data_IF_889003791374
#
_entry.id   IF_889003791374
#
_cell.length_a   1.000
_cell.length_b   1.000
_cell.length_c   1.000
_cell.angle_alpha   90.00
_cell.angle_beta   90.00
_cell.angle_gamma   90.00
#
_symmetry.space_group_name_H-M   'P 1'
#
loop_
_entity.id
_entity.type
_entity.pdbx_description
1 polymer ?
#
# COMPACT_ATOMS: atom_id res chain seq x y z
N UNK A 1 38.95 -8.26 12.96
CA UNK A 1 38.05 -7.63 12.40
C UNK A 1 36.64 -7.37 12.80
N UNK A 2 36.26 -6.79 14.05
CA UNK A 2 34.70 -6.84 14.80
C UNK A 2 33.50 -6.48 13.31
N UNK A 3 32.46 -7.07 13.50
CA UNK A 3 31.39 -6.29 12.52
C UNK A 3 30.86 -5.15 12.86
N UNK A 4 30.76 -4.48 12.01
CA UNK A 4 29.99 -2.83 12.59
C UNK A 4 28.80 -3.69 13.02
N UNK A 5 28.17 -3.44 14.30
CA UNK A 5 26.72 -3.92 14.43
C UNK A 5 26.04 -2.81 13.76
N UNK A 6 24.75 -3.63 13.46
CA UNK A 6 24.21 -2.68 12.04
C UNK A 6 22.78 -1.67 12.68
N UNK A 7 23.35 -0.40 12.61
CA UNK A 7 22.63 0.76 12.80
C UNK A 7 21.16 1.00 12.34
N UNK A 8 20.18 0.79 13.54
CA UNK A 8 18.92 0.73 13.33
C UNK A 8 18.72 2.15 12.31
N UNK A 9 17.93 1.84 11.02
CA UNK A 9 17.64 3.37 10.09
C UNK A 9 16.01 3.34 10.62
N UNK A 10 15.86 4.54 11.56
CA UNK A 10 14.62 5.07 12.02
C UNK A 10 14.32 6.05 10.82
N UNK A 11 14.90 6.51 10.11
CA UNK A 11 14.24 7.24 8.78
C UNK A 11 13.79 6.17 8.21
N UNK A 12 13.95 5.76 7.83
CA UNK A 12 13.66 4.41 6.86
C UNK A 12 12.13 3.74 7.34
N UNK A 13 12.15 3.21 8.71
CA UNK A 13 10.82 2.91 9.59
C UNK A 13 10.24 3.94 9.51
N UNK A 14 10.13 5.37 9.77
CA UNK A 14 9.53 6.27 9.65
C UNK A 14 8.57 6.58 8.59
N UNK A 15 9.16 6.40 7.28
CA UNK A 15 9.40 6.60 6.00
C UNK A 15 8.10 5.44 5.40
N UNK A 16 8.32 4.18 6.14
CA UNK A 16 7.62 3.13 5.72
C UNK A 16 6.11 3.16 6.70
N UNK A 17 5.98 3.94 8.00
CA UNK A 17 4.86 4.06 8.98
C UNK A 17 4.18 5.56 7.91
N UNK A 18 4.43 6.21 7.35
CA UNK A 18 3.71 7.68 6.64
C UNK A 18 2.74 7.08 5.52
N UNK A 19 4.14 6.07 4.61
CA UNK A 19 3.45 5.97 3.33
C UNK A 19 2.28 4.47 3.80
N UNK A 20 2.21 3.32 4.61
CA UNK A 20 1.18 2.51 4.73
C UNK A 20 0.13 3.23 5.12
N UNK A 21 0.61 3.88 6.50
CA UNK A 21 -0.91 4.79 6.78
C UNK A 21 -1.71 5.57 5.67
N UNK A 22 -1.04 6.69 4.47
CA UNK A 22 -1.49 7.19 3.50
C UNK A 22 -1.84 6.40 2.57
N UNK A 23 -1.59 5.42 2.64
CA UNK A 23 -2.41 4.07 1.17
C UNK A 23 -3.66 3.51 1.72
N UNK A 24 -3.74 3.85 3.22
CA UNK A 24 -4.61 3.51 4.06
C UNK A 24 -6.29 4.53 3.86
N UNK A 25 -5.38 5.93 3.70
CA UNK A 25 -6.57 6.91 3.87
C UNK A 25 -6.54 7.09 5.42
N UNK A 26 -5.71 6.99 6.04
CA UNK A 26 -5.91 7.17 7.63
C UNK A 26 -4.86 8.46 8.06
N UNK A 27 -5.32 9.66 9.00
CA UNK A 27 -4.77 10.56 9.14
C UNK A 27 -4.04 9.93 10.59
N UNK A 28 -3.45 11.02 10.97
CA UNK A 28 -2.29 10.47 11.82
C UNK A 28 -3.09 10.33 13.46
N UNK A 29 -3.98 11.21 13.54
CA UNK A 29 -5.31 10.90 14.66
C UNK A 29 -5.36 9.46 14.53
N UNK A 30 -6.35 8.87 13.45
CA UNK A 30 -6.91 8.11 13.48
C UNK A 30 -5.85 6.57 13.74
N UNK A 31 -4.20 6.45 13.34
CA UNK A 31 -3.23 5.88 13.36
C UNK A 31 -3.27 5.93 14.82
N UNK A 32 -2.99 7.30 15.89
CA UNK A 32 -2.76 7.02 17.01
C UNK A 32 -3.94 5.95 17.78
N UNK A 33 -5.09 6.29 17.56
CA UNK A 33 -6.38 6.01 18.14
C UNK A 33 -6.01 4.60 17.99
N UNK A 34 -6.07 4.32 16.66
CA UNK A 34 -6.12 2.43 16.33
C UNK A 34 -4.44 1.95 17.26
N UNK A 35 -3.41 2.70 17.08
CA UNK A 35 -1.75 1.60 17.92
C UNK A 35 -2.14 2.03 19.45
N UNK A 36 -3.33 2.92 19.86
CA UNK A 36 -3.48 3.25 21.34
C UNK A 36 -2.06 4.16 21.65
N UNK A 37 -1.94 4.81 21.09
CA UNK A 37 -0.85 6.00 21.13
C UNK A 37 -1.31 7.53 21.30
N UNK A 38 -0.32 8.02 22.00
CA UNK A 38 -0.77 9.77 21.99
C UNK A 38 -0.10 10.60 20.18
N UNK A 39 -1.05 11.37 19.44
CA UNK A 39 -0.81 11.82 18.40
C UNK A 39 0.51 12.06 18.11
N UNK A 40 1.39 13.29 19.06
CA UNK A 40 2.56 13.39 19.22
C UNK A 40 3.74 12.45 18.94
N UNK A 41 3.65 11.38 19.37
CA UNK A 41 4.37 10.19 18.94
C UNK A 41 4.35 9.44 17.59
N UNK A 42 3.13 9.30 17.02
CA UNK A 42 3.02 9.30 15.82
C UNK A 42 3.84 10.27 14.74
N UNK A 43 3.92 11.54 15.34
CA UNK A 43 4.23 12.50 14.59
C UNK A 43 5.93 12.38 14.99
N UNK A 44 6.46 11.82 16.22
CA UNK A 44 7.84 11.71 16.28
C UNK A 44 7.98 10.17 15.33
N UNK A 45 7.32 8.98 15.06
CA UNK A 45 7.28 8.21 14.49
C UNK A 45 7.75 7.98 13.37
N UNK A 46 6.71 9.01 12.79
CA UNK A 46 6.83 9.40 11.10
C UNK A 46 8.29 10.19 10.73
N UNK A 47 8.60 11.10 11.47
CA UNK A 47 9.82 11.70 11.22
C UNK A 47 11.28 10.81 11.61
N UNK A 48 10.80 9.76 11.87
CA UNK A 48 12.07 8.66 11.85
C UNK A 48 13.12 8.91 13.15
N UNK A 49 12.53 9.98 13.99
CA UNK A 49 12.90 10.57 16.13
C UNK A 49 13.12 8.89 16.53
N UNK A 50 13.89 8.39 16.09
CA UNK A 50 14.26 6.92 17.45
C UNK A 50 14.87 7.45 18.57
N UNK A 51 14.57 6.92 19.50
CA UNK A 51 15.15 6.67 20.97
C UNK A 51 16.67 6.84 20.79
N UNK A 52 16.63 8.16 22.02
CA UNK A 52 18.63 7.61 21.89
C UNK A 52 19.50 6.45 22.79
N UNK A 53 18.82 5.03 22.49
CA UNK A 53 19.09 3.65 22.62
C UNK A 53 18.96 2.52 21.77
N UNK A 54 19.79 1.48 22.23
CA UNK A 54 19.53 0.72 21.01
C UNK A 54 18.10 -0.51 20.67
N UNK A 55 17.59 -0.05 22.08
CA UNK A 55 15.87 -0.80 22.05
C UNK A 55 15.04 -0.03 21.32
N UNK A 56 13.98 -0.93 20.62
CA UNK A 56 13.30 -0.51 19.77
C UNK A 56 12.12 -0.67 20.63
N UNK A 57 11.35 0.47 20.53
CA UNK A 57 10.38 1.25 21.46
C UNK A 57 8.65 0.17 21.32
N UNK A 58 8.30 -0.27 22.47
CA UNK A 58 6.96 -0.96 22.07
C UNK A 58 6.20 -0.30 21.61
N UNK A 59 5.93 1.03 21.32
CA UNK A 59 5.14 2.10 20.48
C UNK A 59 5.24 1.38 19.07
N UNK A 60 6.49 1.34 18.04
CA UNK A 60 6.96 0.91 17.08
C UNK A 60 5.47 -0.47 16.32
N UNK A 61 5.79 -1.41 17.57
CA UNK A 61 4.81 -2.73 17.64
C UNK A 61 3.57 -2.00 17.44
N UNK A 62 3.24 -1.54 18.07
CA UNK A 62 1.93 -1.37 18.15
C UNK A 62 1.21 -0.46 16.97
N UNK A 63 2.39 0.45 16.61
CA UNK A 63 1.64 1.27 14.64
C UNK A 63 1.90 -0.23 14.18
N UNK A 64 2.78 -1.13 14.21
CA UNK A 64 2.68 -2.35 12.87
C UNK A 64 1.88 -3.10 13.33
N UNK A 65 1.05 -3.35 14.21
CA UNK A 65 -0.13 -4.08 14.69
C UNK A 65 -1.21 -3.23 13.96
N UNK A 66 -1.39 -2.16 14.22
CA UNK A 66 -2.71 -1.18 13.58
C UNK A 66 -1.81 -1.25 12.02
N UNK A 67 -1.28 -1.28 10.96
CA UNK A 67 -1.06 -1.01 9.92
C UNK A 67 -1.00 -2.29 9.60
N UNK A 68 -1.70 -3.71 10.29
CA UNK A 68 -1.86 -4.83 10.09
C UNK A 68 -0.43 -5.38 8.95
N UNK A 69 1.17 -5.03 9.52
CA UNK A 69 2.32 -5.64 9.11
C UNK A 69 2.43 -7.09 10.27
N UNK A 70 3.29 -7.84 9.64
CA UNK A 70 3.27 -9.17 10.08
C UNK A 70 4.58 -8.76 11.36
N UNK A 71 4.64 -9.49 12.46
CA UNK A 71 6.04 -9.99 13.61
C UNK A 71 7.32 -9.78 12.90
N UNK A 72 7.69 -9.15 13.28
CA UNK A 72 9.28 -9.46 12.62
C UNK A 72 9.33 -8.02 11.55
N UNK A 73 8.46 -7.37 11.36
CA UNK A 73 8.36 -6.31 10.13
C UNK A 73 8.91 -4.98 10.47
N UNK A 74 8.57 -4.52 11.93
CA UNK A 74 9.38 -3.20 12.50
C UNK A 74 11.20 -3.70 11.90
N UNK A 75 11.30 -4.62 12.76
CA UNK A 75 13.04 -5.03 12.93
C UNK A 75 13.70 -5.19 11.17
N UNK A 76 13.18 -5.83 10.38
CA UNK A 76 13.68 -5.89 9.24
C UNK A 76 13.33 -4.49 8.74
N UNK A 77 12.29 -3.69 8.99
CA UNK A 77 12.89 -2.21 8.42
C UNK A 77 13.69 -1.72 8.84
N UNK A 78 13.80 -1.55 10.20
CA UNK A 78 15.24 -0.91 11.27
C UNK A 78 16.53 -1.52 11.01
N UNK A 79 16.58 -2.53 10.65
CA UNK A 79 17.89 -3.25 10.39
C UNK A 79 18.72 -4.07 9.00
N UNK A 80 17.58 -3.61 8.33
CA UNK A 80 17.40 -3.92 7.03
C UNK A 80 17.11 -6.08 6.93
N UNK A 81 17.18 -6.34 5.68
CA UNK A 81 16.43 -7.61 5.22
C UNK A 81 17.38 -8.34 6.06
N UNK A 82 19.00 -8.07 5.92
CA UNK A 82 19.90 -8.69 6.49
C UNK A 82 20.05 -9.21 8.25
N UNK A 83 19.50 -8.56 8.73
CA UNK A 83 19.56 -8.23 10.16
C UNK A 83 18.36 -9.34 11.13
N UNK A 84 17.79 -9.81 10.44
CA UNK A 84 16.63 -10.82 10.98
C UNK A 84 17.53 -12.00 11.60
N UNK A 85 16.83 -12.08 13.01
CA UNK A 85 17.85 -13.41 13.80
C UNK A 85 17.35 -14.98 13.32
N UNK A 86 17.15 -15.12 11.97
CA UNK A 86 16.32 -16.48 11.41
C UNK A 86 16.69 -16.42 9.97
N UNK A 87 17.68 -15.66 9.22
CA UNK A 87 17.82 -16.09 7.58
C UNK A 87 18.89 -15.25 7.92
N UNK A 88 20.35 -16.06 7.66
CA UNK A 88 21.54 -16.36 6.47
C UNK A 88 21.42 -17.03 5.87
N UNK A 89 21.63 -16.62 4.79
CA UNK A 89 21.83 -17.38 3.77
C UNK A 89 22.57 -18.33 3.92
N UNK A 90 23.57 -19.54 3.63
CA UNK A 90 24.46 -19.90 3.80
C UNK A 90 25.22 -19.46 2.23
N UNK A 91 26.09 -18.78 2.47
CA UNK A 91 26.85 -18.83 1.01
C UNK A 91 27.92 -19.68 0.75
N UNK A 92 27.83 -20.83 0.84
CA UNK A 92 28.38 -21.25 0.20
C UNK A 92 28.89 -21.66 -1.23
N UNK A 93 30.20 -21.98 -1.44
CA UNK A 93 29.97 -21.48 -2.85
C UNK A 93 30.37 -23.05 -3.72
N UNK A 94 29.66 -23.47 -5.14
CA UNK A 94 29.49 -23.62 -6.48
C UNK A 94 29.10 -25.26 -6.96
N UNK A 95 28.57 -24.80 -7.62
CA UNK A 95 27.60 -25.91 -8.46
C UNK A 95 26.97 -26.55 -8.70
N UNK A 96 25.75 -26.67 -9.11
CA UNK A 96 24.67 -27.16 -10.02
C UNK A 96 23.24 -26.49 -9.96
N UNK A 97 23.57 -25.83 -10.98
CA UNK A 97 21.96 -25.80 -11.73
C UNK A 97 20.54 -25.09 -11.22
N UNK A 98 20.53 -23.73 -11.60
CA UNK A 98 19.56 -23.30 -12.12
C UNK A 98 18.12 -22.96 -11.30
N UNK A 99 17.99 -23.09 -10.22
CA UNK A 99 16.47 -22.56 -9.93
C UNK A 99 16.30 -20.72 -9.48
N UNK A 100 15.71 -20.30 -9.78
CA UNK A 100 14.68 -19.35 -9.42
C UNK A 100 14.49 -18.99 -7.95
N UNK A 101 15.35 -18.23 -7.57
CA UNK A 101 15.15 -17.88 -6.32
C UNK A 101 13.99 -17.26 -5.33
N UNK A 102 12.50 -18.06 -5.26
CA UNK A 102 11.70 -17.30 -4.50
C UNK A 102 11.61 -17.23 -3.28
N UNK A 103 12.12 -16.12 -2.57
CA UNK A 103 12.39 -15.75 -1.18
C UNK A 103 10.50 -15.55 -0.55
N UNK A 104 10.22 -16.28 0.15
CA UNK A 104 8.51 -16.52 0.59
C UNK A 104 8.81 -15.63 1.78
N UNK A 105 7.83 -14.66 1.51
CA UNK A 105 6.90 -14.56 2.77
C UNK A 105 5.97 -15.21 3.16
N UNK A 106 5.96 -15.32 4.64
CA UNK A 106 4.97 -16.28 5.31
C UNK A 106 3.76 -15.04 5.48
N UNK A 107 2.33 -15.70 5.56
CA UNK A 107 2.10 -17.37 5.28
C UNK A 107 1.01 -17.49 4.08
N UNK A 108 1.47 -17.02 2.95
CA UNK A 108 0.72 -17.68 1.52
C UNK A 108 1.53 -17.90 0.91
N UNK A 109 1.40 -19.35 0.87
CA UNK A 109 2.67 -20.05 -0.50
C UNK A 109 3.24 -18.90 -1.65
N UNK A 110 4.18 -19.66 -2.72
CA UNK A 110 4.41 -18.65 -3.53
C UNK A 110 3.64 -17.96 -4.20
N UNK A 111 2.79 -18.82 -4.66
CA UNK A 111 1.34 -18.68 -5.46
C UNK A 111 0.50 -17.49 -4.92
N UNK A 112 0.56 -17.71 -3.58
CA UNK A 112 -0.24 -16.35 -2.64
C UNK A 112 0.53 -14.59 -3.24
N UNK A 113 1.74 -15.39 -2.99
CA UNK A 113 2.22 -13.82 -3.10
C UNK A 113 2.61 -13.75 -4.32
N UNK A 114 2.46 -14.47 -5.41
CA UNK A 114 2.36 -14.24 -6.94
C UNK A 114 1.34 -13.13 -7.32
N UNK A 115 0.22 -13.50 -6.70
CA UNK A 115 -1.24 -13.78 -6.68
C UNK A 115 -1.57 -12.59 -6.18
N UNK A 116 -0.98 -11.58 -5.51
CA UNK A 116 -0.61 -10.75 -4.55
C UNK A 116 -0.29 -9.50 -5.67
N UNK A 117 0.99 -9.48 -6.05
CA UNK A 117 1.02 -8.83 -6.91
C UNK A 117 0.19 -8.41 -8.51
N UNK A 118 0.16 -9.68 -9.20
CA UNK A 118 -1.16 -9.58 -9.70
C UNK A 118 -2.60 -8.55 -9.09
N UNK A 119 -2.80 -8.39 -8.21
CA UNK A 119 -3.77 -7.68 -7.71
C UNK A 119 -3.17 -6.43 -7.83
N UNK A 120 -2.00 -5.80 -6.86
CA UNK A 120 -1.11 -4.55 -6.97
C UNK A 120 -1.15 -3.77 -8.39
N UNK A 121 -1.14 -5.07 -9.58
CA UNK A 121 -0.69 -4.27 -11.03
C UNK A 121 -1.98 -3.81 -11.48
N UNK A 122 -3.07 -4.69 -11.28
CA UNK A 122 -4.78 -4.38 -11.50
C UNK A 122 -4.96 -3.52 -11.02
N UNK A 123 -4.75 -2.74 -10.09
CA UNK A 123 -5.14 -0.73 -9.56
C UNK A 123 -3.98 -0.19 -9.92
N UNK A 124 -2.57 -0.42 -10.36
CA UNK A 124 -1.93 0.88 -10.97
C UNK A 124 -2.52 0.71 -12.69
N UNK A 125 -3.03 -0.26 -12.96
CA UNK A 125 -3.28 -0.36 -14.16
C UNK A 125 -5.01 0.70 -14.15
N UNK A 126 -5.73 0.12 -13.61
CA UNK A 126 -6.52 0.95 -13.33
C UNK A 126 -6.53 2.45 -13.38
N UNK A 127 -5.54 3.27 -12.20
CA UNK A 127 -5.53 4.51 -11.88
C UNK A 127 -4.40 4.64 -13.47
N UNK A 128 -3.81 3.94 -14.02
CA UNK A 128 -3.26 4.39 -15.14
C UNK A 128 -4.32 5.17 -16.46
N UNK A 129 -5.39 4.62 -16.33
CA UNK A 129 -5.95 4.76 -17.03
C UNK A 129 -6.35 3.23 -18.35
N UNK A 130 -6.15 2.27 -17.69
CA UNK A 130 -6.48 0.87 -18.88
C UNK A 130 -7.57 0.69 -18.87
N UNK A 131 -8.01 0.23 -20.24
CA UNK A 131 -9.58 -0.01 -20.32
C UNK A 131 -10.09 -0.81 -19.73
N UNK A 132 -11.41 -0.93 -19.13
CA UNK A 132 -12.01 -2.05 -18.19
C UNK A 132 -12.22 -3.12 -18.96
N UNK A 133 -12.51 -3.51 -20.09
CA UNK A 133 -12.14 -4.77 -20.56
C UNK A 133 -10.78 -5.61 -20.69
N UNK A 134 -10.00 -4.79 -20.68
CA UNK A 134 -8.23 -5.54 -20.61
C UNK A 134 -8.04 -5.92 -19.25
N UNK A 135 -8.30 -4.92 -18.80
CA UNK A 135 -8.36 -5.36 -16.80
C UNK A 135 -8.87 -6.47 -16.24
N UNK A 136 -10.66 -6.35 -17.21
CA UNK A 136 -11.25 -7.79 -16.62
C UNK A 136 -10.37 -8.90 -17.08
N UNK A 137 -9.98 -9.12 -18.90
CA UNK A 137 -9.32 -10.18 -19.20
C UNK A 137 -8.80 -10.39 -18.60
N UNK A 138 -7.55 -9.84 -18.17
CA UNK A 138 -6.40 -9.78 -17.04
C UNK A 138 -6.57 -10.84 -16.14
N UNK A 139 -7.77 -9.83 -15.17
CA UNK A 139 -8.12 -10.48 -14.09
C UNK A 139 -8.68 -12.05 -14.17
N UNK A 140 -9.30 -12.40 -15.22
CA UNK A 140 -9.84 -13.63 -15.30
C UNK A 140 -9.12 -14.29 -15.45
N UNK A 141 -8.16 -14.30 -16.61
CA UNK A 141 -6.86 -15.15 -16.76
C UNK A 141 -6.34 -15.25 -16.08
N UNK A 142 -5.80 -14.62 -14.76
CA UNK A 142 -4.86 -15.08 -13.52
C UNK A 142 -5.69 -15.61 -13.10
N UNK A 143 -6.51 -15.46 -12.64
CA UNK A 143 -8.03 -16.19 -11.71
C UNK A 143 -7.67 -18.06 -12.02
N UNK A 144 -8.64 -18.15 -13.93
CA UNK A 144 -7.81 -19.12 -14.71
C UNK A 144 -6.75 -19.70 -14.03
N UNK A 145 -5.73 -19.51 -14.23
CA UNK A 145 -4.38 -19.46 -14.13
C UNK A 145 -3.97 -20.11 -12.36
N UNK A 146 -4.48 -19.18 -11.34
CA UNK A 146 -4.30 -19.81 -9.88
C UNK A 146 -5.36 -21.29 -9.63
N UNK A 147 -6.28 -20.84 -10.22
CA UNK A 147 -7.47 -22.07 -10.27
C UNK A 147 -6.57 -23.76 -10.99
N UNK A 148 -6.30 -23.39 -12.17
CA UNK A 148 -5.09 -24.59 -12.73
C UNK A 148 -4.17 -24.73 -11.61
N UNK A 149 -2.99 -23.92 -11.81
CA UNK A 149 -2.15 -24.17 -10.77
C UNK A 149 -2.61 -24.92 -9.34
N UNK A 150 -3.59 -24.36 -8.41
CA UNK A 150 -4.02 -25.27 -7.10
C UNK A 150 -4.91 -26.73 -7.71
N UNK A 151 -5.18 -26.89 -8.54
CA UNK A 151 -5.89 -28.39 -9.13
C UNK A 151 -4.80 -28.85 -9.04
N UNK A 152 -3.93 -28.87 -9.79
CA UNK A 152 -2.53 -30.00 -10.13
C UNK A 152 -1.98 -29.85 -8.95
N UNK A 153 -1.64 -29.24 -8.26
CA UNK A 153 -0.58 -29.37 -6.74
C UNK A 153 -1.25 -30.73 -6.02
N UNK A 154 -2.23 -31.15 -6.09
CA UNK A 154 -2.65 -32.53 -5.29
C UNK A 154 -2.71 -31.96 -3.61
N UNK A 155 -2.29 -30.82 -3.39
CA UNK A 155 -2.46 -30.12 -1.56
C UNK A 155 -3.63 -30.27 -1.47
N UNK A 156 -5.06 -30.03 -2.40
CA UNK A 156 -6.24 -30.21 -2.37
C UNK A 156 -6.89 -31.34 -1.66
N UNK A 157 -6.38 -32.44 -1.55
CA UNK A 157 -7.33 -33.95 -1.45
C UNK A 157 -7.43 -34.13 -0.33
N UNK A 158 -6.35 -33.80 1.33
CA UNK A 158 -6.42 -33.91 2.16
C UNK A 158 -6.51 -33.20 3.58
N UNK A 159 -6.82 -31.88 2.79
CA UNK A 159 -7.14 -30.83 3.70
C UNK A 159 -8.56 -29.70 3.60
N UNK A 160 -9.63 -30.69 3.82
CA UNK A 160 -10.19 -30.16 4.41
C UNK A 160 -10.96 -28.19 4.27
N UNK A 161 -11.51 -28.13 2.71
CA UNK A 161 -12.34 -26.77 2.72
C UNK A 161 -14.14 -27.71 2.94
N UNK A 162 -14.07 -28.87 3.00
CA UNK A 162 -15.62 -29.34 3.55
C UNK A 162 -15.96 -29.08 4.55
N UNK A 163 -15.57 -28.03 5.90
CA UNK A 163 -16.39 -28.36 7.26
C UNK A 163 -16.65 -26.70 7.27
N UNK A 164 -17.22 -25.67 6.26
CA UNK A 164 -17.86 -24.63 6.28
C UNK A 164 -18.68 -24.53 5.40
N UNK A 165 -19.11 -25.45 4.97
CA UNK A 165 -20.98 -25.07 4.19
C UNK A 165 -21.75 -25.94 5.06
N UNK A 166 -22.24 -24.73 5.93
CA UNK A 166 -23.83 -24.63 6.63
C UNK A 166 -24.67 -25.88 5.76
N UNK A 167 -24.91 -26.93 6.59
CA UNK A 167 -26.07 -27.47 6.28
C UNK A 167 -27.38 -27.19 6.25
N UNK A 168 -27.28 -26.38 5.42
CA UNK A 168 -28.77 -25.47 4.43
C UNK A 168 -29.66 -25.51 3.40
N UNK A 169 -30.30 -26.96 3.45
CA UNK A 169 -30.71 -27.31 2.24
C UNK A 169 -31.14 -26.62 1.30
N UNK A 170 -31.42 -27.02 -0.12
CA UNK A 170 -32.11 -26.30 -1.68
C UNK A 170 -32.77 -25.16 -0.83
N UNK A 171 -32.60 -23.55 -1.12
CA UNK A 171 -33.29 -22.49 -0.38
C UNK A 171 -34.94 -22.86 -1.49
N UNK A 172 -35.77 -22.84 -1.07
CA UNK A 172 -37.33 -23.37 -1.86
C UNK A 172 -37.26 -21.94 -2.59
N UNK A 173 -37.58 -22.04 -4.19
CA UNK A 173 -37.69 -21.15 -5.56
C UNK A 173 -38.29 -20.45 -5.08
N UNK A 174 -39.02 -20.15 -3.49
CA UNK A 174 -40.05 -18.89 -3.35
C UNK A 174 -40.02 -17.48 -2.79
N UNK A 175 -38.09 -17.79 -2.18
CA UNK A 175 -37.78 -15.88 -1.37
C UNK A 175 -37.50 -15.33 -2.35
N UNK A 176 -36.79 -15.39 -2.82
CA UNK A 176 -35.74 -15.12 -4.16
C UNK A 176 -37.04 -14.00 -5.03
N UNK A 177 -37.76 -14.17 -5.35
CA UNK A 177 -39.30 -13.82 -5.95
C UNK A 177 -39.90 -12.71 -5.07
N UNK A 178 -39.67 -12.77 -3.85
CA UNK A 178 -40.30 -12.05 -2.83
C UNK A 178 -39.49 -10.98 -2.27
N UNK A 179 -38.72 -11.05 -2.16
CA UNK A 179 -37.32 -10.15 -2.18
C UNK A 179 -37.46 -8.85 -3.81
N UNK A 180 -37.57 -9.54 -4.67
CA UNK A 180 -37.41 -8.59 -5.61
C UNK A 180 -39.12 -7.68 -5.46
N UNK A 181 -39.82 -8.14 -5.44
CA UNK A 181 -41.58 -7.80 -4.98
C UNK A 181 -41.72 -6.47 -3.67
N UNK A 182 -40.58 -7.22 -2.67
CA UNK A 182 -40.82 -5.87 -1.79
C UNK A 182 -40.16 -4.34 -1.67
N UNK A 183 -39.27 -4.67 -3.37
CA UNK A 183 -38.91 -3.04 -3.58
C UNK A 183 -39.90 -2.44 -4.34
N UNK A 184 -41.25 -2.73 -5.25
CA UNK A 184 -42.10 -2.20 -5.60
C UNK A 184 -42.77 -1.30 -4.78
N UNK A 185 -43.10 -1.35 -3.41
CA UNK A 185 -43.79 -0.10 -2.58
C UNK A 185 -43.25 0.73 -1.62
N UNK A 186 -42.17 1.35 -2.45
CA UNK A 186 -41.75 2.67 -1.96
C UNK A 186 -43.10 3.44 -2.24
N UNK A 187 -43.38 4.49 -0.95
CA UNK A 187 -44.53 5.52 -1.43
C UNK A 187 -43.53 6.32 -1.90
N UNK A 188 -44.36 6.81 -3.41
CA UNK A 188 -43.90 8.18 -4.34
C UNK A 188 -43.90 9.21 -3.37
N UNK A 189 -42.65 9.53 -2.62
CA UNK A 189 -42.41 10.60 -2.11
C UNK A 189 -41.74 11.71 -3.11
N UNK A 190 -42.90 12.46 -3.09
CA UNK A 190 -42.52 13.83 -3.77
C UNK A 190 -40.88 14.20 -4.16
N UNK A 191 -41.21 13.68 -5.81
CA UNK A 191 -40.52 14.60 -6.94
C UNK A 191 -40.54 15.79 -6.95
N UNK A 192 -39.95 16.41 -6.00
CA UNK A 192 -39.84 17.68 -5.67
C UNK A 192 -38.64 18.29 -6.66
N UNK A 193 -39.51 19.27 -8.02
CA UNK A 193 -38.75 19.28 -8.92
C UNK A 193 -37.17 20.35 -8.49
N UNK A 194 -36.00 20.40 -9.17
CA UNK A 194 -35.30 21.24 -8.62
C UNK A 194 -35.30 22.14 -8.90
N UNK A 195 -35.49 23.48 -8.54
CA UNK A 195 -36.41 25.01 -8.64
C UNK A 195 -35.13 25.55 -9.90
N UNK A 196 -35.62 25.75 -10.60
CA UNK A 196 -34.78 26.64 -11.55
C UNK A 196 -34.22 27.94 -10.37
N UNK A 197 -32.79 27.74 -11.01
CA UNK A 197 -32.24 28.96 -10.31
C UNK A 197 -33.26 30.48 -10.98
N UNK A 198 -33.46 31.26 -10.38
CA UNK A 198 -34.22 32.50 -10.60
C UNK A 198 -32.89 33.26 -11.10
N UNK A 199 -32.45 33.54 -12.21
CA UNK A 199 -31.77 34.54 -12.68
C UNK A 199 -32.23 35.46 -12.78
N UNK A 200 -31.84 36.31 -11.68
CA UNK A 200 -32.61 37.17 -11.25
C UNK A 200 -31.52 38.32 -12.08
N UNK A 201 -31.59 38.88 -13.29
CA UNK A 201 -30.53 39.63 -14.10
C UNK A 201 -30.56 41.36 -12.99
N UNK A 202 -29.22 41.11 -12.39
CA UNK A 202 -28.67 42.46 -12.45
C UNK A 202 -27.99 42.80 -13.09
N UNK A 203 -28.59 43.82 -14.18
CA UNK A 203 -27.37 44.70 -15.02
C UNK A 203 -26.47 45.47 -14.16
N UNK A 204 -25.06 44.74 -14.20
CA UNK A 204 -24.36 45.49 -13.56
C UNK A 204 -22.85 45.51 -13.97
N UNK A 205 -22.40 46.52 -14.77
CA UNK A 205 -20.94 47.45 -15.51
C UNK A 205 -20.19 46.21 -15.59
N UNK A 206 -19.23 46.39 -17.19
CA UNK A 206 -18.30 45.65 -17.36
C UNK A 206 -17.08 46.13 -16.33
N UNK A 207 -16.44 45.55 -16.14
CA UNK A 207 -14.86 45.91 -15.46
C UNK A 207 -14.06 45.11 -16.48
N UNK A 208 -12.89 46.13 -17.13
CA UNK A 208 -11.94 45.55 -18.15
C UNK A 208 -11.27 44.14 -17.50
N UNK A 209 -11.45 43.03 -18.13
CA UNK A 209 -10.71 42.01 -17.97
C UNK A 209 -8.49 42.33 -18.51
N UNK A 210 -7.57 42.52 -17.86
CA UNK A 210 -6.79 42.67 -18.26
C UNK A 210 -5.60 41.71 -18.68
N UNK A 211 -5.22 42.31 -19.92
CA UNK A 211 -4.63 40.67 -20.86
C UNK A 211 -3.54 40.19 -20.38
N UNK A 212 -3.29 38.78 -20.42
CA UNK A 212 -2.55 38.03 -20.20
C UNK A 212 -1.09 38.23 -20.77
N UNK A 213 -0.14 38.17 -19.60
CA UNK A 213 1.50 38.61 -19.61
C UNK A 213 1.78 37.06 -19.97
N UNK A 214 2.26 36.74 -21.13
CA UNK A 214 2.93 36.02 -21.92
C UNK A 214 4.63 35.89 -20.87
N UNK A 215 5.06 35.37 -19.69
CA UNK A 215 6.42 34.84 -19.48
C UNK A 215 6.87 34.53 -20.12
N UNK A 216 7.96 34.71 -20.36
CA UNK A 216 9.14 34.28 -21.61
C UNK A 216 9.55 33.03 -20.54
N UNK A 217 9.67 31.95 -21.22
CA UNK A 217 10.26 30.69 -20.98
C UNK A 217 11.94 31.47 -20.68
N UNK A 218 12.76 31.41 -19.37
CA UNK A 218 14.19 31.51 -18.89
C UNK A 218 14.89 30.80 -19.45
N UNK A 219 15.91 31.11 -20.16
CA UNK A 219 17.28 30.19 -20.40
C UNK A 219 17.78 29.26 -19.98
N UNK A 220 18.39 28.19 -20.40
CA UNK A 220 18.86 26.97 -19.88
C UNK A 220 20.47 26.99 -19.23
N UNK A 221 21.43 28.15 -19.72
CA UNK A 221 22.49 28.57 -19.33
C UNK A 221 22.87 28.62 -18.47
N UNK A 222 22.71 28.29 -17.22
CA UNK A 222 23.73 28.62 -16.20
C UNK A 222 24.62 27.31 -15.67
N UNK A 223 25.51 27.26 -16.25
CA UNK A 223 26.57 26.35 -15.24
C UNK A 223 27.42 27.25 -14.06
N UNK A 224 27.08 27.02 -13.11
CA UNK A 224 28.33 26.91 -11.63
C UNK A 224 29.33 26.07 -12.35
N UNK A 225 30.34 27.01 -11.89
CA UNK A 225 31.91 26.42 -12.30
C UNK A 225 32.43 25.66 -10.73
N UNK A 226 33.27 24.81 -11.54
CA UNK A 226 34.23 24.00 -10.15
C UNK A 226 34.78 24.83 -9.31
N UNK A 227 34.76 24.55 -8.19
CA UNK A 227 36.05 25.19 -7.50
C UNK A 227 36.24 24.21 -6.46
N UNK A 228 37.70 24.61 -6.92
CA UNK A 228 38.91 23.56 -6.60
C UNK A 228 39.14 24.00 -4.83
N UNK A 229 39.07 22.76 -4.26
CA UNK A 229 39.54 23.45 -2.63
C UNK A 229 40.78 22.81 -2.58
N UNK A 230 41.59 23.77 -2.64
CA UNK A 230 42.98 23.03 -1.84
C UNK A 230 43.36 22.67 -0.81
N UNK A 231 43.90 21.37 -0.85
CA UNK A 231 44.09 20.58 0.42
C UNK A 231 45.33 21.62 0.79
N UNK A 232 45.42 21.91 2.25
CA UNK A 232 46.23 22.43 3.18
C UNK A 232 46.83 21.48 4.62
N UNK A 233 47.68 20.43 3.51
CA UNK A 233 48.81 19.90 4.64
C UNK A 233 49.24 20.83 5.46
N UNK A 234 48.96 20.48 7.16
CA UNK A 234 50.11 21.11 7.98
C UNK A 234 50.80 19.61 8.97
N UNK A 235 51.77 20.18 8.35
CA UNK A 235 53.40 19.75 9.14
C UNK A 235 53.67 20.09 11.01
N UNK A 236 52.82 19.27 11.79
CA UNK A 236 53.51 19.81 12.68
C UNK A 236 53.66 18.70 14.09
#
# INVERSE_FOLDING_TARGET
>A
MAAEEPRPDWAFLGACVRRDRRARRWTQEELAERAGLALRTIGKYERGEGPAGDAVPSGYFAVGRALGWRRGTVEEYLFGPESGPGSAPDPGPESGSGETGTGAPCGGGPLVAAYRGVQDFLVLAVELGAPAAAVRRFSDAAGDLLQAATAGSGIGAAHGLAANSPAGGPPADDDAVRALAATADLPDVARTPPGSPEVTAEDGAAAPVPHSRRRSPADPHARPSSATTTSRRSDR
#
